data_IF_570655083203
#
_entry.id   IF_570655083203
#
_cell.length_a   1.000
_cell.length_b   1.000
_cell.length_c   1.000
_cell.angle_alpha   90.00
_cell.angle_beta   90.00
_cell.angle_gamma   90.00
#
_symmetry.space_group_name_H-M   'P 1'
#
loop_
_entity.id
_entity.type
_entity.pdbx_description
1 polymer ?
#
# COMPACT_ATOMS: atom_id res chain seq x y z
N UNK A 1 -5.10 16.29 -7.12
CA UNK A 1 -6.41 16.01 -5.65
C UNK A 1 -7.40 17.11 -5.47
N UNK A 2 -8.32 17.47 -6.37
CA UNK A 2 -9.58 17.70 -6.14
C UNK A 2 -10.43 17.21 -5.17
N UNK A 3 -11.75 18.05 -4.17
CA UNK A 3 -12.00 17.18 -3.41
C UNK A 3 -12.49 15.45 -3.81
N UNK A 4 -12.99 15.35 -4.83
CA UNK A 4 -13.57 13.91 -5.21
C UNK A 4 -12.45 13.09 -5.55
N UNK A 5 -11.36 13.50 -6.36
CA UNK A 5 -9.71 12.40 -6.33
C UNK A 5 -9.31 12.12 -4.46
N UNK A 6 -9.61 13.26 -3.72
CA UNK A 6 -9.17 12.73 -2.33
C UNK A 6 -9.93 11.67 -1.64
N UNK A 7 -11.36 11.87 -2.00
CA UNK A 7 -12.19 10.82 -1.54
C UNK A 7 -11.72 9.36 -2.57
N UNK A 8 -11.71 9.76 -3.46
CA UNK A 8 -11.55 8.42 -4.51
C UNK A 8 -10.28 7.64 -3.68
N UNK A 9 -9.26 8.31 -3.42
CA UNK A 9 -7.48 8.02 -3.00
C UNK A 9 -7.93 7.24 -1.50
N UNK A 10 -8.65 7.66 -0.55
CA UNK A 10 -8.75 7.53 0.37
C UNK A 10 -9.75 6.03 0.48
N UNK A 11 -10.70 5.68 -0.50
CA UNK A 11 -11.31 4.51 -0.53
C UNK A 11 -10.72 3.67 -1.10
N UNK A 12 -9.37 4.15 -1.95
CA UNK A 12 -8.13 3.15 -2.42
C UNK A 12 -7.74 2.71 -1.58
N UNK A 13 -7.12 3.77 -0.37
CA UNK A 13 -5.94 3.63 0.73
C UNK A 13 -6.46 2.24 1.42
N UNK A 14 -8.17 2.92 2.07
CA UNK A 14 -8.91 2.09 3.34
C UNK A 14 -8.47 0.24 2.05
N UNK A 15 -8.84 0.55 1.62
CA UNK A 15 -9.33 -1.31 0.69
C UNK A 15 -7.54 -1.58 0.58
N UNK A 16 -6.60 -1.30 0.15
CA UNK A 16 -5.32 -1.39 0.29
C UNK A 16 -4.79 -1.88 1.48
N UNK A 17 -4.98 -0.92 2.44
CA UNK A 17 -4.73 -1.12 4.24
C UNK A 17 -5.38 -2.17 4.67
N UNK A 18 -6.53 -2.68 4.28
CA UNK A 18 -7.14 -4.26 5.04
C UNK A 18 -6.57 -5.07 4.15
N UNK A 19 -6.06 -5.17 2.79
CA UNK A 19 -5.62 -6.51 2.14
C UNK A 19 -4.37 -6.78 2.81
N UNK A 20 -3.27 -5.45 2.66
CA UNK A 20 -2.01 -6.21 3.36
C UNK A 20 -1.98 -6.09 4.78
N UNK A 21 -2.26 -5.63 5.82
CA UNK A 21 -3.16 -6.17 7.07
C UNK A 21 -3.14 -7.27 7.25
N UNK A 22 -4.34 -7.87 6.33
CA UNK A 22 -4.76 -8.98 6.46
C UNK A 22 -3.23 -10.72 6.32
N UNK A 23 -2.40 -9.95 5.41
CA UNK A 23 -1.41 -10.54 4.96
C UNK A 23 -0.29 -10.28 5.58
N UNK A 24 0.03 -9.44 6.33
CA UNK A 24 0.90 -9.24 7.56
C UNK A 24 1.05 -10.26 7.92
N UNK A 25 2.58 -10.43 8.51
CA UNK A 25 3.03 -11.69 9.90
C UNK A 25 2.09 -11.31 11.18
N UNK A 26 0.85 -12.66 11.29
CA UNK A 26 0.40 -12.11 12.91
C UNK A 26 1.17 -12.14 14.28
N UNK A 27 2.23 -12.46 14.25
CA UNK A 27 3.09 -12.56 15.19
C UNK A 27 3.51 -11.28 15.47
N UNK A 28 3.61 -10.33 14.51
CA UNK A 28 4.22 -8.51 14.05
C UNK A 28 3.57 -7.76 14.22
N UNK A 29 1.87 -7.92 15.29
CA UNK A 29 0.54 -7.01 14.96
C UNK A 29 0.29 -6.99 16.45
N UNK A 30 1.41 -6.60 17.50
CA UNK A 30 1.31 -6.25 18.66
C UNK A 30 0.89 -4.71 19.19
N UNK A 31 1.30 -4.22 18.40
CA UNK A 31 0.95 -2.41 18.96
C UNK A 31 0.93 -1.40 17.54
N UNK A 32 0.46 -0.47 17.82
CA UNK A 32 -0.45 0.29 16.75
C UNK A 32 1.32 0.75 15.67
N UNK A 33 2.38 0.59 16.48
CA UNK A 33 3.73 0.83 15.70
C UNK A 33 4.23 -0.30 15.13
N UNK A 34 3.82 -1.21 15.26
CA UNK A 34 4.28 -2.45 14.65
C UNK A 34 3.29 -2.74 13.36
N UNK A 35 1.78 -2.43 13.90
CA UNK A 35 1.20 -2.66 12.62
C UNK A 35 1.33 -1.47 11.41
N UNK A 36 1.60 -0.35 12.08
CA UNK A 36 1.96 0.63 10.94
C UNK A 36 3.23 0.21 10.17
N UNK A 37 4.07 -0.25 11.17
CA UNK A 37 5.74 -0.92 10.32
C UNK A 37 4.97 -2.00 8.66
N UNK A 38 4.50 -2.99 9.61
CA UNK A 38 4.16 -4.57 9.13
C UNK A 38 2.99 -4.35 7.52
N UNK A 39 2.39 -3.33 7.99
CA UNK A 39 1.66 -2.39 6.54
C UNK A 39 2.26 -1.47 5.57
N UNK A 40 3.28 -0.72 6.51
CA UNK A 40 4.03 -0.19 5.25
C UNK A 40 5.42 -1.53 4.56
N UNK A 41 5.73 -2.34 5.16
CA UNK A 41 6.78 -2.92 4.31
C UNK A 41 5.95 -3.76 3.28
N UNK A 42 4.43 -4.51 3.37
CA UNK A 42 3.73 -4.56 2.53
C UNK A 42 3.58 -3.70 1.58
N UNK A 43 3.77 -2.19 1.83
CA UNK A 43 3.23 -1.68 1.16
C UNK A 43 4.43 -1.68 -0.24
N UNK A 44 5.97 -1.83 0.42
CA UNK A 44 7.01 -1.23 -0.13
C UNK A 44 7.14 -2.46 -1.07
N UNK A 45 7.11 -3.86 -0.86
CA UNK A 45 7.13 -5.15 -1.09
C UNK A 45 5.80 -5.37 -2.55
N UNK A 46 5.03 -4.81 -2.61
CA UNK A 46 3.72 -5.52 -3.07
C UNK A 46 2.94 -4.07 -3.98
N UNK A 47 3.10 -2.94 -3.64
CA UNK A 47 2.65 -1.92 -3.99
C UNK A 47 3.43 -0.75 -5.13
N UNK A 48 4.36 -0.46 -4.19
CA UNK A 48 5.71 0.34 -4.74
C UNK A 48 6.09 -0.03 -5.79
N UNK A 49 6.61 -1.22 -6.21
CA UNK A 49 7.52 -1.62 -7.68
C UNK A 49 5.70 -1.21 -8.71
N UNK A 50 4.73 -1.18 -8.39
CA UNK A 50 3.13 -0.93 -9.42
C UNK A 50 3.26 0.26 -9.77
N UNK A 51 3.37 0.91 -8.57
CA UNK A 51 3.83 2.75 -9.20
C UNK A 51 4.98 2.68 -9.58
N UNK A 52 5.91 2.26 -9.44
CA UNK A 52 7.28 2.49 -10.09
C UNK A 52 7.02 2.11 -11.81
N UNK A 53 6.07 1.39 -12.04
CA UNK A 53 6.26 0.75 -12.87
C UNK A 53 5.27 1.56 -13.72
N UNK A 54 4.35 1.94 -13.26
CA UNK A 54 3.15 3.39 -13.93
C UNK A 54 3.66 4.22 -14.59
N UNK A 55 5.19 4.80 -13.90
CA UNK A 55 5.48 5.90 -14.19
C UNK A 55 7.08 5.98 -15.09
N UNK A 56 7.44 4.78 -15.12
CA UNK A 56 8.97 4.23 -16.07
C UNK A 56 7.87 4.29 -17.38
N UNK A 57 8.44 4.78 -18.61
CA UNK A 57 8.14 4.50 -19.99
C UNK A 57 8.60 3.30 -20.04
N UNK A 58 7.47 2.18 -20.87
CA UNK A 58 7.85 0.66 -20.85
C UNK A 58 8.89 0.53 -21.67
N UNK A 59 10.59 0.64 -21.60
CA UNK A 59 11.56 -0.38 -21.57
C UNK A 59 11.50 -1.58 -21.93
N UNK A 60 10.44 -1.94 -23.06
CA UNK A 60 10.72 -3.27 -23.28
C UNK A 60 11.87 -3.55 -24.65
N UNK A 61 12.02 -4.60 -24.08
CA UNK A 61 13.86 -5.00 -24.84
C UNK A 61 12.94 -5.27 -26.46
#
# INVERSE_FOLDING_TARGET
MTPLERLELEACINRASEILYKNADPDSLETLEDIETAVREQVLENVSPQIARLGAPSLAP
#
